data_IF_465156049372
#
_entry.id   IF_465156049372
#
_cell.length_a   1.000
_cell.length_b   1.000
_cell.length_c   1.000
_cell.angle_alpha   90.00
_cell.angle_beta   90.00
_cell.angle_gamma   90.00
#
_symmetry.space_group_name_H-M   'P 1'
#
loop_
_entity.id
_entity.type
_entity.pdbx_description
1 polymer ?
#
# COMPACT_ATOMS: atom_id res chain seq x y z
N UNK A 1 -3.90 -1.80 22.70
CA UNK A 1 -5.09 -0.94 22.13
C UNK A 1 -4.27 -0.25 21.00
N UNK A 2 -4.45 -0.62 19.61
CA UNK A 2 -3.92 1.15 18.53
C UNK A 2 -4.95 1.62 18.20
N UNK A 3 -3.89 3.14 18.36
CA UNK A 3 -4.39 3.99 18.57
C UNK A 3 -3.75 4.78 16.70
N UNK A 4 -4.57 5.92 16.50
CA UNK A 4 -4.20 6.63 15.49
C UNK A 4 -3.89 7.88 15.54
N UNK A 5 -2.69 8.70 15.61
CA UNK A 5 -2.79 9.86 15.76
C UNK A 5 -1.77 10.35 14.46
N UNK A 6 -2.71 11.67 14.31
CA UNK A 6 -2.94 12.55 12.92
C UNK A 6 -2.19 13.96 13.48
N UNK A 7 -1.17 14.13 12.80
CA UNK A 7 -0.08 15.62 13.32
C UNK A 7 -0.38 16.25 12.01
N UNK A 8 -0.13 17.82 11.52
CA UNK A 8 0.22 18.99 10.42
C UNK A 8 1.60 18.25 10.50
N UNK A 9 2.14 18.30 8.73
CA UNK A 9 3.78 18.84 8.62
C UNK A 9 3.70 20.01 8.79
N UNK A 10 4.90 20.54 9.27
CA UNK A 10 5.56 22.02 8.82
C UNK A 10 6.17 21.90 7.71
N UNK A 11 5.74 21.93 6.50
CA UNK A 11 6.47 22.16 5.64
C UNK A 11 7.00 23.35 4.42
N UNK A 12 8.01 23.03 4.21
CA UNK A 12 8.70 24.36 3.36
C UNK A 12 8.08 23.98 2.13
N UNK A 13 8.11 25.18 0.95
CA UNK A 13 7.81 24.63 -0.40
C UNK A 13 8.71 23.40 -1.21
N UNK A 14 9.78 23.77 -1.06
CA UNK A 14 10.68 22.95 -1.75
C UNK A 14 10.58 21.08 -1.21
N UNK A 15 9.81 21.09 0.48
CA UNK A 15 9.58 19.78 0.81
C UNK A 15 8.40 19.13 0.35
N UNK A 16 7.40 20.13 0.55
CA UNK A 16 6.07 19.90 -0.68
C UNK A 16 6.52 19.46 -2.13
N UNK A 17 7.03 20.01 -2.65
CA UNK A 17 7.85 20.01 -4.25
C UNK A 17 8.10 18.38 -4.47
N UNK A 18 9.47 18.13 -3.57
CA UNK A 18 9.68 16.54 -2.91
C UNK A 18 8.58 15.72 -2.91
N UNK A 19 7.69 15.82 -1.98
CA UNK A 19 6.92 15.19 -1.52
C UNK A 19 6.00 14.86 -2.18
N UNK A 20 5.40 16.03 -3.48
CA UNK A 20 4.37 15.70 -4.46
C UNK A 20 4.84 15.05 -5.36
N UNK A 21 6.17 14.85 -5.61
CA UNK A 21 7.23 14.00 -7.07
C UNK A 21 7.08 12.18 -6.34
N UNK A 22 7.32 11.77 -4.69
CA UNK A 22 7.57 10.91 -3.91
C UNK A 22 6.11 10.06 -4.31
N UNK A 23 4.79 10.78 -4.28
CA UNK A 23 3.19 10.67 -4.45
C UNK A 23 2.77 10.33 -5.72
N UNK A 24 3.59 11.41 -7.00
CA UNK A 24 3.80 10.72 -8.41
C UNK A 24 4.43 9.56 -8.41
N UNK A 25 5.55 9.68 -7.97
CA UNK A 25 6.29 8.23 -8.44
C UNK A 25 5.44 7.52 -7.54
N UNK A 26 5.54 6.92 -6.62
CA UNK A 26 4.47 5.81 -5.69
C UNK A 26 3.20 5.64 -6.63
N UNK A 27 2.84 6.67 -7.09
CA UNK A 27 1.16 6.21 -8.22
C UNK A 27 1.96 5.69 -9.41
N UNK A 28 3.15 5.90 -9.98
CA UNK A 28 3.49 5.26 -11.27
C UNK A 28 4.10 3.69 -10.81
N UNK A 29 4.57 3.75 -9.52
CA UNK A 29 4.70 1.88 -9.56
C UNK A 29 3.57 1.40 -9.21
N UNK A 30 2.47 1.83 -8.54
CA UNK A 30 1.17 1.07 -7.95
C UNK A 30 0.79 1.05 -9.71
N UNK A 31 0.22 1.37 -10.59
CA UNK A 31 0.12 1.56 -11.97
C UNK A 31 1.02 0.42 -13.04
N UNK A 32 1.79 0.59 -13.16
CA UNK A 32 2.86 -0.51 -13.34
C UNK A 32 2.51 -1.67 -12.29
N UNK A 33 2.64 -2.02 -11.25
CA UNK A 33 2.31 -3.29 -10.38
C UNK A 33 0.76 -3.81 -11.31
N UNK A 34 -0.37 -2.86 -11.80
CA UNK A 34 -1.65 -3.14 -11.81
C UNK A 34 -1.37 -3.67 -13.08
N UNK A 35 -0.75 -3.42 -14.32
CA UNK A 35 -0.58 -3.56 -15.39
C UNK A 35 -0.21 -5.01 -15.66
N UNK A 36 1.18 -5.28 -14.72
CA UNK A 36 1.55 -6.66 -14.16
C UNK A 36 0.58 -7.54 -14.14
N UNK A 37 -0.02 -7.58 -12.86
CA UNK A 37 -1.14 -7.89 -12.22
C UNK A 37 -2.13 -8.52 -12.91
N UNK A 38 -2.42 -6.94 -13.56
CA UNK A 38 -4.28 -7.47 -14.31
C UNK A 38 -4.12 -8.36 -15.87
N UNK A 39 -2.60 -8.29 -16.23
CA UNK A 39 -2.27 -9.81 -17.72
C UNK A 39 -2.33 -10.49 -17.16
N UNK A 40 -1.70 -10.67 -15.74
CA UNK A 40 -1.53 -12.33 -15.22
C UNK A 40 -2.88 -13.16 -14.82
N UNK A 41 -3.58 -12.09 -14.37
CA UNK A 41 -5.34 -12.13 -13.84
C UNK A 41 -6.10 -12.61 -14.84
N UNK A 42 -5.65 -12.03 -15.86
CA UNK A 42 -6.85 -12.33 -17.47
C UNK A 42 -6.41 -13.44 -17.85
N UNK A 43 -4.79 -13.79 -17.81
CA UNK A 43 -4.44 -15.18 -18.55
C UNK A 43 -5.17 -16.06 -17.39
N UNK A 44 -4.93 -15.96 -15.94
CA UNK A 44 -5.51 -17.06 -14.66
C UNK A 44 -6.86 -17.14 -15.25
N UNK A 45 -7.80 -16.52 -15.31
CA UNK A 45 -9.21 -16.55 -15.22
C UNK A 45 -9.77 -17.41 -16.53
N UNK A 46 -8.98 -16.91 -17.88
CA UNK A 46 -9.30 -17.83 -19.15
C UNK A 46 -9.18 -19.38 -18.93
N UNK A 47 -8.40 -19.62 -17.90
CA UNK A 47 -8.08 -21.03 -18.12
C UNK A 47 -9.13 -21.94 -17.75
N UNK A 48 -9.02 -23.28 -18.57
CA UNK A 48 -10.18 -24.44 -18.51
C UNK A 48 -10.14 -24.61 -16.64
N UNK A 49 -9.36 -25.42 -16.27
CA UNK A 49 -9.32 -25.72 -14.77
C UNK A 49 -9.36 -24.19 -13.53
N UNK A 50 -9.37 -23.18 -13.68
CA UNK A 50 -9.78 -21.91 -12.63
C UNK A 50 -11.98 -22.25 -13.23
N UNK A 51 -12.06 -21.95 -14.41
CA UNK A 51 -13.37 -21.68 -14.71
C UNK A 51 -14.15 -23.24 -14.38
N UNK A 52 -13.37 -24.37 -14.14
CA UNK A 52 -14.68 -25.40 -13.73
C UNK A 52 -14.33 -25.45 -12.21
N UNK A 53 -13.76 -25.07 -11.38
CA UNK A 53 -13.48 -24.87 -10.03
C UNK A 53 -14.62 -24.08 -9.34
N UNK A 54 -14.58 -22.57 -10.05
CA UNK A 54 -15.33 -21.64 -9.53
C UNK A 54 -16.98 -21.74 -9.20
N UNK A 55 -17.97 -22.60 -10.59
CA UNK A 55 -18.74 -23.21 -9.82
C UNK A 55 -19.26 -23.81 -8.90
N UNK A 56 -18.07 -25.01 -8.48
CA UNK A 56 -18.19 -26.05 -7.66
C UNK A 56 -18.00 -25.71 -6.06
N UNK A 57 -17.93 -24.41 -6.02
CA UNK A 57 -17.87 -23.26 -4.19
C UNK A 57 -19.53 -23.25 -4.22
N UNK A 58 -19.85 -24.27 -3.19
CA UNK A 58 -20.93 -23.90 -2.42
C UNK A 58 -20.95 -22.79 -1.69
N UNK A 59 -20.22 -22.04 -1.18
CA UNK A 59 -20.32 -21.30 0.30
C UNK A 59 -19.88 -21.74 1.32
N UNK A 60 -19.59 -23.40 1.72
CA UNK A 60 -19.25 -24.05 3.07
C UNK A 60 -18.41 -23.88 3.00
N UNK A 61 -17.34 -23.11 3.98
CA UNK A 61 -16.70 -23.11 4.05
C UNK A 61 -15.25 -25.10 4.50
N UNK A 62 -16.01 -25.67 4.86
CA UNK A 62 -15.53 -26.81 5.25
C UNK A 62 -15.65 -27.96 3.82
N UNK A 63 -16.50 -27.76 3.32
CA UNK A 63 -16.71 -27.99 1.98
C UNK A 63 -16.04 -27.68 0.55
N UNK A 64 -15.82 -26.79 0.97
CA UNK A 64 -14.86 -25.87 -0.34
C UNK A 64 -13.28 -25.86 -0.31
N UNK A 65 -12.90 -25.77 1.10
CA UNK A 65 -11.41 -26.24 1.61
C UNK A 65 -10.61 -26.81 0.40
N UNK A 66 -10.94 -28.15 0.07
CA UNK A 66 -10.24 -28.62 -1.05
C UNK A 66 -9.95 -27.62 -2.34
N UNK A 67 -11.56 -27.27 -2.94
CA UNK A 67 -11.69 -26.71 -3.87
C UNK A 67 -10.66 -25.22 -4.12
N UNK A 68 -10.90 -24.88 -2.34
CA UNK A 68 -9.92 -23.18 -2.90
C UNK A 68 -8.52 -24.00 -2.40
N UNK A 69 -8.08 -24.98 -2.16
CA UNK A 69 -6.51 -24.83 -2.04
C UNK A 69 -6.27 -25.21 -3.54
N UNK A 70 -6.75 -26.00 -4.33
CA UNK A 70 -6.58 -25.92 -6.09
C UNK A 70 -6.58 -24.38 -6.91
N UNK A 71 -7.68 -23.89 -6.16
CA UNK A 71 -7.86 -22.08 -6.69
C UNK A 71 -6.50 -21.76 -5.88
N UNK A 72 -5.94 -22.01 -4.82
CA UNK A 72 -4.66 -21.31 -4.39
C UNK A 72 -3.49 -21.83 -5.31
N UNK A 73 -3.30 -22.53 -5.25
CA UNK A 73 -2.31 -23.05 -6.32
C UNK A 73 -2.32 -22.59 -7.46
N UNK A 74 -3.50 -22.50 -8.46
CA UNK A 74 -3.25 -21.78 -9.52
C UNK A 74 -3.13 -20.21 -9.70
N UNK A 75 -3.89 -19.90 -8.38
CA UNK A 75 -3.00 -17.78 -8.16
C UNK A 75 -1.54 -18.27 -7.79
N UNK A 76 -0.80 -18.70 -7.67
CA UNK A 76 0.52 -18.96 -6.96
C UNK A 76 1.20 -19.26 -8.45
N UNK A 77 0.98 -19.87 -9.19
CA UNK A 77 1.30 -20.34 -10.34
C UNK A 77 1.45 -19.45 -11.88
N UNK A 78 0.43 -18.66 -11.00
CA UNK A 78 0.14 -17.10 -12.35
C UNK A 78 0.75 -16.18 -11.51
N UNK A 79 1.57 -16.16 -10.36
CA UNK A 79 2.38 -15.16 -9.70
C UNK A 79 1.02 -13.80 -8.84
N UNK A 80 -0.01 -14.76 -8.79
CA UNK A 80 -1.09 -13.32 -8.14
C UNK A 80 -1.33 -14.41 -6.61
N UNK A 81 -0.12 -13.97 -6.57
CA UNK A 81 0.06 -14.14 -4.68
C UNK A 81 0.35 -12.66 -4.11
N UNK A 82 0.67 -12.26 -2.40
CA UNK A 82 1.34 -11.18 -2.16
C UNK A 82 2.88 -10.95 -2.05
N UNK A 83 3.24 -12.35 -2.06
CA UNK A 83 4.43 -12.34 -2.29
C UNK A 83 5.42 -12.12 -3.86
N UNK A 84 4.45 -12.96 -4.93
CA UNK A 84 4.74 -12.43 -5.83
C UNK A 84 4.71 -10.91 -6.21
N UNK A 85 3.46 -10.38 -5.56
CA UNK A 85 3.64 -8.65 -5.88
C UNK A 85 4.85 -7.85 -5.26
N UNK A 86 5.37 -8.49 -3.88
CA UNK A 86 6.84 -7.93 -3.67
C UNK A 86 7.86 -8.23 -4.54
N UNK A 87 8.00 -9.40 -5.12
CA UNK A 87 9.34 -9.35 -6.18
C UNK A 87 9.15 -8.74 -7.20
N UNK A 88 7.80 -8.27 -7.95
CA UNK A 88 7.58 -7.11 -8.81
C UNK A 88 7.96 -6.06 -8.72
N UNK A 89 7.48 -6.00 -7.45
CA UNK A 89 7.86 -4.31 -6.71
C UNK A 89 8.90 -3.83 -6.40
N UNK A 90 9.56 -4.98 -6.12
CA UNK A 90 11.16 -4.62 -5.70
C UNK A 90 11.66 -4.05 -6.66
N UNK A 91 11.43 -4.86 -8.09
CA UNK A 91 11.82 -4.22 -9.73
C UNK A 91 12.17 -2.97 -10.10
N UNK A 92 10.26 -2.61 -9.78
CA UNK A 92 10.09 -1.06 -10.08
C UNK A 92 10.80 -0.08 -8.97
N UNK A 93 10.69 -0.73 -7.67
CA UNK A 93 11.36 0.60 -7.18
C UNK A 93 12.87 0.64 -6.73
N UNK A 94 13.60 -0.17 -7.66
CA UNK A 94 15.06 -0.01 -7.69
C UNK A 94 15.38 0.98 -8.55
N UNK A 95 14.58 1.35 -9.37
CA UNK A 95 14.74 2.52 -10.70
C UNK A 95 14.37 4.00 -9.67
N UNK A 96 13.60 3.96 -8.67
CA UNK A 96 13.55 4.85 -7.89
C UNK A 96 14.13 4.73 -6.48
N UNK A 97 15.11 4.44 -6.15
CA UNK A 97 15.45 4.25 -4.82
C UNK A 97 15.66 5.23 -4.25
N UNK A 98 16.48 6.07 -4.96
CA UNK A 98 16.04 7.80 -3.92
C UNK A 98 15.00 8.13 -3.55
N UNK A 99 13.37 7.69 -4.13
CA UNK A 99 12.14 9.19 -3.67
C UNK A 99 11.59 7.79 -2.69
N UNK A 100 11.69 6.73 -3.70
CA UNK A 100 10.90 5.78 -2.61
C UNK A 100 11.13 4.42 -1.67
N UNK A 101 11.43 4.25 -0.52
CA UNK A 101 12.11 2.85 -0.10
C UNK A 101 11.74 1.99 0.10
N UNK A 102 12.14 0.19 0.14
CA UNK A 102 11.53 -0.68 -0.01
C UNK A 102 10.43 -0.89 0.69
N UNK A 103 10.24 -0.45 1.95
CA UNK A 103 9.12 -0.86 2.31
C UNK A 103 7.73 0.28 2.34
N UNK A 104 8.01 1.28 1.87
CA UNK A 104 7.11 1.77 1.17
C UNK A 104 6.46 1.35 0.17
N UNK A 105 7.24 0.97 -1.19
CA UNK A 105 6.95 0.21 -2.41
C UNK A 105 6.06 -1.04 -1.53
N UNK A 106 7.00 -1.69 -0.90
CA UNK A 106 6.11 -2.93 0.05
C UNK A 106 4.79 -2.85 0.19
N UNK A 107 4.30 -1.96 0.75
CA UNK A 107 3.14 -1.13 1.58
C UNK A 107 2.27 -0.97 0.02
N UNK A 108 2.83 -0.35 -1.00
CA UNK A 108 2.12 0.25 -2.04
C UNK A 108 1.50 -1.72 -2.61
N UNK A 109 2.38 -2.50 -2.87
CA UNK A 109 2.05 -3.79 -3.23
C UNK A 109 1.14 -4.69 -2.34
N UNK A 110 1.40 -4.43 -1.32
CA UNK A 110 0.15 -5.05 -0.08
C UNK A 110 -1.00 -4.59 -0.35
N UNK A 111 -1.20 -3.20 -0.46
CA UNK A 111 -2.83 -2.51 -1.08
C UNK A 111 -2.94 -2.85 -1.97
N UNK A 112 -2.41 -2.89 -3.35
CA UNK A 112 -2.71 -3.66 -4.44
C UNK A 112 -3.14 -5.15 -3.99
N UNK A 113 -2.37 -5.80 -3.48
CA UNK A 113 -3.19 -7.17 -3.10
C UNK A 113 -3.93 -7.22 -2.87
N UNK A 114 -4.49 -6.09 -1.46
CA UNK A 114 -5.67 -6.37 -0.72
C UNK A 114 -7.28 -6.17 -1.48
N UNK A 115 -6.48 -5.10 -2.57
CA UNK A 115 -7.86 -4.99 -3.79
C UNK A 115 -7.85 -6.15 -4.57
N UNK A 116 -6.92 -6.97 -5.15
CA UNK A 116 -7.04 -8.21 -5.48
C UNK A 116 -7.65 -9.70 -4.66
N UNK A 117 -7.45 -9.46 -3.04
CA UNK A 117 -8.57 -10.41 -2.32
C UNK A 117 -9.91 -9.90 -2.43
N UNK A 118 -9.92 -9.05 -2.28
CA UNK A 118 -11.39 -8.18 -2.64
C UNK A 118 -12.45 -8.89 -3.54
N UNK A 119 -11.70 -8.49 -4.91
CA UNK A 119 -11.90 -8.97 -5.81
C UNK A 119 -11.89 -10.22 -5.77
N UNK A 120 -11.41 -11.51 -5.07
CA UNK A 120 -11.29 -13.04 -5.62
C UNK A 120 -12.45 -13.55 -4.76
N UNK A 121 -12.69 -12.61 -3.71
CA UNK A 121 -13.60 -13.05 -2.55
C UNK A 121 -15.39 -11.96 -2.84
N UNK A 122 -15.43 -11.70 -4.14
CA UNK A 122 -16.82 -11.10 -4.71
C UNK A 122 -17.11 -10.05 -3.96
N UNK A 123 -15.96 -9.14 -3.02
CA UNK A 123 -16.26 -7.94 -2.80
C UNK A 123 -15.61 -6.80 -3.35
N UNK A 124 -15.42 -7.12 -4.63
CA UNK A 124 -14.96 -6.13 -5.98
C UNK A 124 -15.19 -6.27 -6.83
N UNK A 125 -15.04 -5.75 -7.79
CA UNK A 125 -15.40 -5.58 -9.45
C UNK A 125 -14.55 -5.48 -10.16
N UNK A 126 -13.63 -4.68 -9.44
CA UNK A 126 -12.60 -4.01 -10.95
C UNK A 126 -11.44 -3.64 -9.85
N UNK A 127 -10.31 -4.29 -9.88
CA UNK A 127 -8.79 -2.67 -10.07
C UNK A 127 -9.12 -1.91 -11.07
N UNK A 128 -8.38 -0.81 -9.93
CA UNK A 128 -8.54 0.44 -10.83
C UNK A 128 -7.06 1.20 -11.27
N UNK A 129 -6.81 1.64 -12.54
CA UNK A 129 -5.28 2.90 -12.50
C UNK A 129 -5.92 3.87 -11.43
N UNK A 130 -4.45 4.19 -10.68
CA UNK A 130 -4.95 5.72 -10.00
C UNK A 130 -4.35 6.60 -11.03
N UNK A 131 -5.21 7.69 -11.18
CA UNK A 131 -5.22 9.46 -12.03
C UNK A 131 -4.23 10.22 -11.35
N UNK A 132 -3.11 10.93 -11.87
CA UNK A 132 -2.66 11.85 -11.31
C UNK A 132 -3.22 12.66 -10.61
N UNK A 133 -2.44 12.98 -9.61
CA UNK A 133 -3.01 13.83 -7.63
C UNK A 133 -3.65 13.01 -7.59
N UNK A 134 -4.32 11.08 -7.78
CA UNK A 134 -5.39 10.54 -6.78
C UNK A 134 -4.43 9.74 -6.24
N UNK A 135 -3.03 9.35 -5.56
CA UNK A 135 -2.34 8.57 -4.57
C UNK A 135 -2.38 9.81 -3.63
N UNK A 136 -2.75 10.09 -2.40
CA UNK A 136 -2.63 10.86 -1.59
C UNK A 136 -2.32 10.10 0.14
N UNK A 137 -1.77 9.03 0.19
CA UNK A 137 -1.48 8.27 0.66
C UNK A 137 0.22 7.44 0.95
N UNK A 138 0.96 7.76 1.29
CA UNK A 138 2.33 6.22 1.39
C UNK A 138 2.45 6.09 2.83
N UNK A 139 2.77 4.89 3.21
CA UNK A 139 3.25 4.68 4.61
C UNK A 139 4.43 3.30 4.56
N UNK A 140 5.34 3.88 5.35
CA UNK A 140 6.40 2.69 5.81
C UNK A 140 5.36 1.61 6.39
N UNK A 141 5.99 0.67 6.87
CA UNK A 141 5.85 -1.15 7.43
C UNK A 141 6.33 -1.03 8.76
N UNK A 142 7.12 0.05 9.46
CA UNK A 142 7.97 0.21 10.62
C UNK A 142 8.02 1.50 11.22
N UNK A 143 8.83 1.42 12.27
CA UNK A 143 9.25 3.27 12.42
C UNK A 143 10.94 2.99 12.29
N UNK A 144 11.39 1.90 12.03
CA UNK A 144 12.95 1.43 12.22
C UNK A 144 13.42 2.28 10.83
N UNK A 145 12.64 2.14 9.51
CA UNK A 145 13.34 2.29 8.24
C UNK A 145 12.51 2.71 7.51
N UNK A 146 12.68 3.70 6.41
CA UNK A 146 12.13 4.15 5.78
C UNK A 146 11.40 5.33 6.09
N UNK A 147 9.80 5.65 5.78
CA UNK A 147 9.39 6.38 6.80
C UNK A 147 9.15 6.39 8.14
N UNK A 148 9.86 7.32 8.90
CA UNK A 148 9.55 7.53 10.41
C UNK A 148 9.21 8.36 11.26
N UNK A 149 9.23 8.39 12.45
CA UNK A 149 8.99 9.51 13.44
C UNK A 149 10.16 9.20 13.79
N UNK A 150 10.79 10.67 14.44
CA UNK A 150 12.13 10.67 15.30
C UNK A 150 12.32 12.29 15.73
N UNK A 151 12.04 12.32 17.03
CA UNK A 151 12.81 13.95 17.39
C UNK A 151 11.42 14.64 16.94
N UNK A 152 10.39 14.62 17.12
CA UNK A 152 9.20 15.61 16.43
C UNK A 152 9.27 15.56 15.06
N UNK A 153 10.14 14.94 14.52
CA UNK A 153 10.13 14.73 13.02
C UNK A 153 9.60 13.77 11.87
N UNK A 154 9.23 13.79 10.85
CA UNK A 154 8.76 12.59 9.76
C UNK A 154 10.42 12.40 9.25
N UNK A 155 11.33 11.40 9.17
CA UNK A 155 12.31 11.32 8.16
C UNK A 155 12.23 10.33 7.13
N UNK A 156 12.64 10.61 5.99
CA UNK A 156 12.01 10.00 4.90
C UNK A 156 13.44 9.71 3.52
N UNK A 157 14.12 9.27 3.24
CA UNK A 157 15.42 9.14 2.31
C UNK A 157 16.07 10.78 2.02
N UNK A 158 16.35 10.82 3.14
CA UNK A 158 17.30 12.31 3.34
C UNK A 158 16.06 13.42 3.62
N UNK A 159 14.66 13.34 3.69
CA UNK A 159 14.11 14.83 3.63
C UNK A 159 13.63 14.17 5.47
N UNK A 160 13.80 15.95 5.69
CA UNK A 160 13.17 15.82 7.38
C UNK A 160 12.46 16.64 7.64
N UNK A 161 11.14 16.57 8.02
CA UNK A 161 10.09 17.47 8.11
C UNK A 161 9.47 17.49 9.75
N UNK A 162 9.42 18.87 10.27
CA UNK A 162 9.11 18.77 11.54
C UNK A 162 7.39 18.72 11.49
N UNK A 163 7.07 17.82 12.65
CA UNK A 163 5.77 17.64 12.89
C UNK A 163 5.40 18.91 14.08
N UNK A 164 3.48 19.60 13.68
CA UNK A 164 3.33 20.35 14.37
C UNK A 164 2.20 19.72 15.55
N UNK A 165 2.86 19.49 16.99
CA UNK A 165 2.50 19.03 17.81
C UNK A 165 1.78 19.82 18.69
N UNK A 166 0.74 19.55 19.07
CA UNK A 166 0.26 20.20 20.58
C UNK A 166 0.90 19.63 21.88
N UNK A 167 1.78 19.84 22.42
CA UNK A 167 1.99 19.41 23.38
C UNK A 167 1.02 19.32 24.84
N UNK A 168 0.24 20.29 24.99
CA UNK A 168 -0.85 20.65 25.78
C UNK A 168 -1.77 19.83 25.92
N UNK A 169 -2.03 18.83 24.77
CA UNK A 169 -2.76 17.79 24.40
C UNK A 169 -2.75 16.39 24.95
N UNK A 170 -3.45 16.13 26.14
CA UNK A 170 -2.70 14.39 26.83
C UNK A 170 -2.77 13.56 25.86
N UNK A 171 -3.75 13.32 24.63
CA UNK A 171 -3.86 12.12 24.75
C UNK A 171 -2.62 12.43 22.90
N UNK A 172 -2.29 12.93 22.42
CA UNK A 172 -0.87 13.47 21.76
C UNK A 172 -0.11 13.21 22.58
N UNK A 173 0.36 13.34 23.33
CA UNK A 173 1.19 13.13 24.37
C UNK A 173 1.57 12.15 24.97
N UNK A 174 0.57 11.16 24.97
CA UNK A 174 0.50 9.47 25.57
C UNK A 174 0.96 9.10 24.41
N UNK A 175 0.49 9.27 23.20
CA UNK A 175 0.25 8.70 22.20
C UNK A 175 1.55 8.65 21.68
N UNK A 176 3.04 9.81 21.94
CA UNK A 176 4.25 10.40 21.28
C UNK A 176 4.87 9.21 22.75
N UNK A 177 4.55 9.27 23.86
CA UNK A 177 5.43 7.91 24.77
C UNK A 177 5.00 6.42 24.51
N UNK A 178 4.20 6.25 23.66
CA UNK A 178 3.68 4.84 22.94
C UNK A 178 4.74 4.36 21.88
N UNK A 179 5.02 2.87 21.93
CA UNK A 179 5.60 2.83 20.70
C UNK A 179 4.67 3.10 19.44
N UNK A 180 5.92 3.41 18.25
CA UNK A 180 5.31 3.66 17.43
C UNK A 180 5.07 2.06 16.17
N UNK A 181 4.12 1.55 15.42
CA UNK A 181 4.22 0.78 14.46
C UNK A 181 4.72 1.05 13.27
N UNK A 182 3.98 2.59 12.71
CA UNK A 182 4.63 2.78 11.31
C UNK A 182 3.92 4.04 11.09
N UNK A 183 4.55 4.95 10.06
CA UNK A 183 4.10 6.07 9.65
C UNK A 183 3.55 6.32 8.35
N UNK A 184 2.62 6.87 8.48
CA UNK A 184 1.61 7.36 7.18
C UNK A 184 2.12 8.70 6.74
N UNK A 185 2.51 9.25 5.67
CA UNK A 185 2.26 10.47 5.10
C UNK A 185 0.81 10.65 4.50
N UNK A 186 -0.03 11.66 4.66
CA UNK A 186 -1.52 11.94 4.07
C UNK A 186 -0.94 13.13 2.92
N UNK A 187 -1.23 13.40 1.89
CA UNK A 187 -1.76 14.70 1.54
C UNK A 187 -3.10 15.06 1.21
N UNK A 188 -3.65 16.03 1.84
CA UNK A 188 -5.05 16.62 1.81
C UNK A 188 -5.29 18.05 1.25
N UNK A 189 -6.07 17.96 0.04
CA UNK A 189 -6.14 19.50 -0.25
C UNK A 189 -7.63 19.85 0.13
N UNK A 190 -6.52 21.48 0.64
CA UNK A 190 -7.60 22.04 1.59
C UNK A 190 -8.07 23.25 0.26
N UNK A 191 -8.67 23.39 0.48
CA UNK A 191 -9.82 24.28 -0.36
C UNK A 191 -9.67 25.54 0.07
N UNK A 192 -8.85 26.34 0.10
CA UNK A 192 -8.94 27.77 0.31
C UNK A 192 -10.38 28.28 0.13
N UNK A 193 -10.85 28.78 0.92
CA UNK A 193 -12.25 29.67 0.56
C UNK A 193 -11.73 31.33 -0.11
#
# INVERSE_FOLDING_TARGET
MNCIVQFPLKTEKYQEDILDKRFEIGRQIYNSLVNITQKRYREMIKTKKYRSLIPQLSGDKKRDKPIWEQIHDIRKQYGMSEYSFYNDVKKLQHHFSKNIDALTARSIASNLWKAYEKLFFGNGNKIHYKKYNTLNSLEGKSNSTGIRFKNDAILWNGLKIHVDIDYDNYYENQALKSEIAYCRIIRKFVRTK
#
